data_IF_086549257995
#
_entry.id   IF_086549257995
#
_cell.length_a   1.000
_cell.length_b   1.000
_cell.length_c   1.000
_cell.angle_alpha   90.00
_cell.angle_beta   90.00
_cell.angle_gamma   90.00
#
_symmetry.space_group_name_H-M   'P 1'
#
loop_
_entity.id
_entity.type
_entity.pdbx_description
1 polymer ?
#
# COMPACT_ATOMS: atom_id res chain seq x y z
N UNK A 1 -10.33 21.85 17.49
CA UNK A 1 -11.56 21.22 17.87
C UNK A 1 -11.78 20.29 16.42
N UNK A 2 -11.62 20.67 15.87
CA UNK A 2 -12.09 19.79 14.01
C UNK A 2 -11.71 18.65 14.19
N UNK A 3 -10.51 18.54 14.50
CA UNK A 3 -9.65 17.08 14.30
C UNK A 3 -10.24 16.21 15.74
N UNK A 4 -10.61 16.31 16.94
CA UNK A 4 -11.27 15.60 18.00
C UNK A 4 -12.22 15.01 17.31
N UNK A 5 -13.30 16.04 16.93
CA UNK A 5 -14.67 15.12 16.39
C UNK A 5 -14.63 14.69 15.39
N UNK A 6 -13.60 14.48 14.36
CA UNK A 6 -13.76 13.83 13.09
C UNK A 6 -13.09 12.24 14.00
N UNK A 7 -12.54 11.88 14.95
CA UNK A 7 -11.67 11.04 15.03
C UNK A 7 -12.77 10.69 15.98
N UNK A 8 -13.74 11.25 16.80
CA UNK A 8 -14.96 10.44 17.57
C UNK A 8 -16.37 9.84 16.52
N UNK A 9 -16.65 10.49 15.73
CA UNK A 9 -16.98 10.30 14.04
C UNK A 9 -16.63 8.78 14.00
N UNK A 10 -15.18 8.48 13.80
CA UNK A 10 -14.92 7.52 13.20
C UNK A 10 -15.21 6.64 13.78
N UNK A 11 -14.60 6.57 15.07
CA UNK A 11 -14.99 5.75 16.49
C UNK A 11 -16.71 5.39 16.45
N UNK A 12 -17.28 6.36 16.32
CA UNK A 12 -18.48 5.82 16.42
C UNK A 12 -19.20 5.00 15.50
N UNK A 13 -18.77 5.44 14.23
CA UNK A 13 -19.16 4.68 13.15
C UNK A 13 -18.86 3.04 13.04
N UNK A 14 -17.41 3.25 13.60
CA UNK A 14 -17.19 1.29 14.04
C UNK A 14 -18.04 0.78 14.96
N UNK A 15 -18.10 1.69 15.71
CA UNK A 15 -19.12 1.29 17.10
C UNK A 15 -20.69 0.93 17.29
N UNK A 16 -21.19 1.78 16.08
CA UNK A 16 -22.41 1.66 16.08
C UNK A 16 -23.59 0.99 15.44
N UNK A 17 -22.58 -0.01 14.28
CA UNK A 17 -23.45 -0.84 13.72
C UNK A 17 -23.58 -2.30 13.70
N UNK A 18 -25.34 -2.03 14.36
CA UNK A 18 -25.47 -3.44 14.82
C UNK A 18 -26.41 -4.23 13.61
N UNK A 19 -25.52 -4.09 12.56
CA UNK A 19 -26.42 -5.06 11.13
C UNK A 19 -25.83 -6.41 11.34
N UNK A 20 -26.42 -7.20 11.90
CA UNK A 20 -26.40 -8.60 11.78
C UNK A 20 -25.19 -9.56 11.16
N UNK A 21 -24.26 -10.33 11.91
CA UNK A 21 -23.97 -11.25 11.66
C UNK A 21 -23.03 -11.95 10.45
N UNK A 22 -22.22 -10.21 10.11
CA UNK A 22 -21.44 -10.32 8.99
C UNK A 22 -20.68 -10.48 9.96
N UNK A 23 -19.35 -11.85 10.04
CA UNK A 23 -18.32 -11.96 10.50
C UNK A 23 -16.96 -10.95 9.45
N UNK A 24 -17.15 -9.96 10.11
CA UNK A 24 -16.56 -8.62 9.07
C UNK A 24 -14.69 -9.07 9.93
N UNK A 25 -13.61 -9.64 9.16
CA UNK A 25 -12.71 -9.30 9.70
C UNK A 25 -11.55 -7.92 9.50
N UNK A 26 -11.13 -7.22 10.59
CA UNK A 26 -10.90 -6.46 10.18
C UNK A 26 -8.90 -6.73 11.11
N UNK A 27 -7.51 -5.39 10.51
CA UNK A 27 -6.62 -5.50 10.78
C UNK A 27 -5.81 -4.59 10.58
N UNK A 28 -4.60 -4.51 10.97
CA UNK A 28 -3.26 -3.53 9.73
C UNK A 28 -2.24 -4.48 9.22
N UNK A 29 -1.90 -4.18 8.35
CA UNK A 29 -1.17 -5.07 7.66
C UNK A 29 0.20 -3.46 7.21
N UNK A 30 1.54 -3.98 8.17
CA UNK A 30 2.37 -3.25 7.26
C UNK A 30 3.58 -3.82 6.61
N UNK A 31 4.22 -2.66 6.20
CA UNK A 31 5.13 -4.12 5.24
C UNK A 31 6.17 -2.93 4.56
N UNK A 32 7.07 -3.42 3.84
CA UNK A 32 8.18 -2.97 2.62
C UNK A 32 7.61 -3.34 1.50
N UNK A 33 7.82 -2.29 0.38
CA UNK A 33 6.98 -2.33 -0.87
C UNK A 33 8.39 -2.28 -1.82
N UNK A 34 8.59 -2.63 -2.77
CA UNK A 34 9.58 -2.80 -3.75
C UNK A 34 8.91 -2.58 -5.13
N UNK A 35 9.11 -1.49 -6.13
CA UNK A 35 8.76 -1.36 -7.52
C UNK A 35 9.80 -1.06 -8.51
N UNK A 36 9.58 -1.53 -9.71
CA UNK A 36 10.73 -1.18 -10.91
C UNK A 36 10.04 -0.23 -11.17
N UNK A 37 11.04 0.87 -11.31
CA UNK A 37 10.74 2.16 -11.84
C UNK A 37 11.07 2.08 -13.47
N UNK A 38 10.88 2.24 -14.74
CA UNK A 38 11.44 2.23 -15.69
C UNK A 38 11.01 3.95 -15.94
N UNK A 39 12.08 4.60 -16.31
CA UNK A 39 12.19 5.68 -17.57
C UNK A 39 12.91 5.37 -18.41
N UNK A 40 12.28 6.44 -19.80
CA UNK A 40 12.83 6.41 -20.97
C UNK A 40 14.37 7.05 -20.89
N UNK A 41 15.08 7.38 -19.50
CA UNK A 41 16.02 8.70 -19.76
C UNK A 41 17.31 7.40 -18.48
N UNK A 42 16.41 6.52 -18.03
CA UNK A 42 17.81 5.46 -17.28
C UNK A 42 17.40 4.10 -16.95
N UNK A 43 18.12 3.43 -17.25
CA UNK A 43 18.09 1.98 -17.37
C UNK A 43 17.58 1.45 -15.28
N UNK A 44 16.36 1.11 -15.82
CA UNK A 44 15.93 0.11 -14.31
C UNK A 44 16.36 0.72 -13.45
N UNK A 45 15.37 1.34 -12.49
CA UNK A 45 15.68 2.16 -11.41
C UNK A 45 15.00 1.29 -10.22
N UNK A 46 15.77 0.86 -9.06
CA UNK A 46 14.83 -0.16 -8.20
C UNK A 46 14.14 1.39 -6.78
N UNK A 47 12.67 1.30 -7.00
CA UNK A 47 11.80 2.05 -5.73
C UNK A 47 11.46 1.04 -4.85
N UNK A 48 11.99 1.92 -3.39
CA UNK A 48 11.75 1.17 -2.00
C UNK A 48 10.84 2.03 -1.45
N UNK A 49 10.04 1.33 -0.64
CA UNK A 49 8.67 2.17 0.23
C UNK A 49 8.10 1.37 1.17
N UNK A 50 8.33 1.76 2.12
CA UNK A 50 6.77 1.14 3.14
C UNK A 50 5.67 1.79 3.02
N UNK A 51 4.94 0.86 3.52
CA UNK A 51 3.19 1.49 3.90
C UNK A 51 2.66 0.82 4.90
N UNK A 52 1.48 0.91 5.34
CA UNK A 52 1.04 1.09 6.76
C UNK A 52 -0.89 0.82 5.88
N UNK A 53 -1.46 -0.36 6.06
CA UNK A 53 -2.83 -0.36 5.75
C UNK A 53 -3.66 -0.55 6.88
N UNK A 54 -5.00 -0.15 7.01
CA UNK A 54 -6.07 -0.77 7.87
C UNK A 54 -6.79 -1.76 6.64
N UNK A 55 -7.41 -2.77 6.98
CA UNK A 55 -8.30 -3.43 6.24
C UNK A 55 -9.37 -4.02 6.69
N UNK A 56 -10.63 -4.12 6.06
CA UNK A 56 -12.13 -4.50 6.33
C UNK A 56 -12.77 -5.49 4.84
N UNK A 57 -12.74 -6.88 5.82
CA UNK A 57 -13.38 -8.02 5.02
C UNK A 57 -14.46 -7.89 5.31
N UNK A 58 -15.40 -8.31 4.17
CA UNK A 58 -16.46 -8.04 4.49
C UNK A 58 -17.27 -9.07 4.36
N UNK A 59 -17.66 -10.09 4.66
CA UNK A 59 -18.21 -11.51 3.94
C UNK A 59 -20.04 -11.38 3.18
N UNK A 60 -19.90 -11.60 1.86
CA UNK A 60 -21.29 -11.19 1.03
C UNK A 60 -21.92 -13.03 1.49
N UNK A 61 -21.20 -13.76 1.34
CA UNK A 61 -21.83 -15.05 1.93
C UNK A 61 -20.70 -16.30 2.51
N UNK A 62 -21.20 -17.29 2.14
CA UNK A 62 -20.04 -18.14 2.68
C UNK A 62 -18.90 -18.40 1.90
N UNK A 63 -18.74 -18.28 0.50
CA UNK A 63 -17.80 -18.16 -0.45
C UNK A 63 -16.83 -17.26 -0.44
N UNK A 64 -17.92 -16.23 -0.53
CA UNK A 64 -17.36 -14.44 -1.16
C UNK A 64 -17.23 -13.84 -0.24
N UNK A 65 -16.22 -12.82 0.18
CA UNK A 65 -16.30 -11.89 0.97
C UNK A 65 -15.37 -10.76 0.00
N UNK A 66 -15.63 -9.44 0.17
CA UNK A 66 -15.30 -8.22 0.10
C UNK A 66 -13.85 -8.07 0.51
N UNK A 67 -12.56 -7.36 0.51
CA UNK A 67 -11.51 -6.85 1.12
C UNK A 67 -11.33 -5.49 0.85
N UNK A 68 -11.64 -4.46 1.80
CA UNK A 68 -11.41 -2.96 1.87
C UNK A 68 -10.01 -2.83 2.32
N UNK A 69 -9.22 -2.16 1.55
CA UNK A 69 -7.74 -1.57 2.06
C UNK A 69 -7.38 0.16 1.72
N UNK A 70 -7.43 0.65 3.17
CA UNK A 70 -6.95 2.00 3.21
C UNK A 70 -5.64 1.90 3.61
N UNK A 71 -4.81 2.61 2.92
CA UNK A 71 -3.14 3.04 3.45
C UNK A 71 -2.54 3.96 2.97
N UNK A 72 -1.29 4.18 3.57
CA UNK A 72 -0.25 5.54 3.62
C UNK A 72 0.47 4.18 2.95
N UNK A 73 1.17 4.77 2.23
CA UNK A 73 2.58 4.23 1.75
C UNK A 73 3.23 5.41 1.40
N UNK A 74 5.12 5.12 1.66
CA UNK A 74 5.60 6.32 0.99
C UNK A 74 6.60 5.53 0.58
N UNK A 75 7.44 6.24 -0.47
CA UNK A 75 8.27 5.38 -1.31
C UNK A 75 9.45 6.27 -1.79
N UNK A 76 10.87 6.26 -1.64
CA UNK A 76 11.64 6.81 -2.05
C UNK A 76 12.45 6.48 -3.55
N UNK A 77 12.49 7.75 -3.86
CA UNK A 77 13.65 7.24 -5.70
C UNK A 77 14.78 7.66 -5.43
N UNK A 78 15.72 7.20 -6.48
CA UNK A 78 16.77 7.94 -6.01
C UNK A 78 17.54 7.62 -7.44
N UNK A 79 17.51 9.02 -8.38
CA UNK A 79 18.63 8.56 -9.59
C UNK A 79 19.47 9.17 -9.68
N UNK A 80 20.30 8.19 -9.95
CA UNK A 80 21.72 8.67 -9.76
C UNK A 80 22.31 8.46 -11.39
N UNK A 81 23.01 9.71 -11.64
CA UNK A 81 23.85 9.79 -13.29
C UNK A 81 24.82 9.47 -13.29
N UNK A 82 26.00 9.33 -13.55
CA UNK A 82 27.61 9.30 -13.39
C UNK A 82 27.90 10.24 -15.05
N UNK A 83 28.75 11.21 -14.12
CA UNK A 83 29.44 11.98 -15.33
C UNK A 83 30.73 11.44 -15.92
N UNK A 84 30.89 11.41 -16.83
CA UNK A 84 32.51 10.85 -17.38
C UNK A 84 33.24 11.61 -18.22
N UNK A 85 34.30 12.09 -18.50
CA UNK A 85 35.05 12.90 -19.45
C UNK A 85 35.41 11.99 -20.77
N UNK A 86 35.70 12.96 -21.13
CA UNK A 86 36.10 12.50 -22.85
C UNK A 86 37.28 11.36 -22.73
N UNK A 87 37.77 10.64 -21.65
CA UNK A 87 38.56 9.34 -21.53
C UNK A 87 38.23 8.13 -20.93
N UNK A 88 36.45 8.63 -20.41
CA UNK A 88 35.74 7.66 -20.12
C UNK A 88 35.69 7.31 -18.56
N UNK A 89 36.59 8.62 -17.96
CA UNK A 89 37.03 8.34 -16.32
C UNK A 89 35.95 9.13 -15.61
N UNK A 90 35.19 8.61 -14.67
CA UNK A 90 34.13 9.46 -13.75
C UNK A 90 34.46 9.85 -12.96
N UNK A 91 34.40 11.45 -13.45
CA UNK A 91 34.09 12.63 -12.93
C UNK A 91 33.23 13.18 -11.65
N UNK A 92 32.21 12.69 -11.82
CA UNK A 92 30.88 13.25 -10.64
C UNK A 92 29.86 12.30 -10.89
N UNK A 93 29.29 12.05 -9.44
CA UNK A 93 27.98 11.16 -9.35
C UNK A 93 26.81 11.89 -8.91
N UNK A 94 26.07 12.57 -9.56
CA UNK A 94 24.92 13.64 -9.23
C UNK A 94 23.69 12.69 -8.41
N UNK A 95 23.59 12.50 -7.62
CA UNK A 95 22.00 11.57 -6.56
C UNK A 95 21.04 12.80 -6.75
N UNK A 96 19.78 12.10 -7.31
CA UNK A 96 18.55 13.27 -6.74
C UNK A 96 17.84 11.78 -6.22
N UNK A 97 17.36 12.25 -4.80
CA UNK A 97 16.85 11.39 -4.17
C UNK A 97 15.01 12.04 -4.39
N UNK A 98 13.97 11.28 -4.45
CA UNK A 98 12.81 12.01 -4.17
C UNK A 98 11.91 11.05 -3.15
N UNK A 99 11.30 11.64 -2.73
CA UNK A 99 9.93 10.92 -1.58
C UNK A 99 8.72 11.58 -2.73
N UNK A 100 7.60 10.39 -2.40
CA UNK A 100 6.47 10.44 -2.97
C UNK A 100 5.67 9.51 -1.77
N UNK A 101 4.67 10.50 -1.21
CA UNK A 101 3.90 9.82 -0.13
C UNK A 101 2.59 9.60 -0.44
N UNK A 102 1.59 9.04 -0.69
CA UNK A 102 0.06 9.07 -0.80
C UNK A 102 -0.77 7.91 0.00
N UNK A 103 -2.15 8.14 -0.04
CA UNK A 103 -3.42 7.81 0.86
C UNK A 103 -3.73 6.86 -0.48
N UNK A 104 -4.01 5.09 -0.12
CA UNK A 104 -4.24 4.59 -1.43
C UNK A 104 -5.85 3.99 -1.32
N UNK A 105 -6.90 4.12 -1.39
CA UNK A 105 -8.03 3.18 -0.84
C UNK A 105 -8.26 2.16 -2.06
N UNK A 106 -8.22 0.77 -2.22
CA UNK A 106 -8.46 -0.26 -2.36
C UNK A 106 -9.38 -1.45 -2.42
N UNK A 107 -10.29 -1.87 -3.49
CA UNK A 107 -11.04 -3.35 -2.97
C UNK A 107 -10.75 -3.96 -4.06
N UNK A 108 -11.28 -5.20 -3.30
CA UNK A 108 -10.91 -6.73 -3.99
C UNK A 108 -11.93 -7.18 -3.48
N UNK A 109 -12.63 -8.00 -4.82
CA UNK A 109 -13.84 -9.14 -4.39
C UNK A 109 -12.67 -10.14 -4.17
N UNK A 110 -13.27 -11.23 -3.55
CA UNK A 110 -12.59 -12.24 -3.31
C UNK A 110 -13.37 -13.63 -2.47
N UNK A 111 -13.09 -15.33 -3.28
CA UNK A 111 -13.55 -15.95 -2.87
C UNK A 111 -12.90 -17.13 -1.86
N UNK A 112 -13.37 -17.57 -1.14
CA UNK A 112 -12.79 -18.66 -0.02
C UNK A 112 -13.05 -19.59 -0.93
N UNK A 113 -11.26 -20.29 -1.42
CA UNK A 113 -11.78 -21.52 -1.63
C UNK A 113 -11.12 -22.54 -0.62
N UNK A 114 -12.25 -23.49 -0.49
CA UNK A 114 -12.59 -24.07 0.04
C UNK A 114 -12.00 -25.69 -0.08
N UNK A 115 -10.44 -25.74 0.07
CA UNK A 115 -10.43 -27.40 0.25
C UNK A 115 -10.56 -27.90 1.23
N UNK A 116 -11.93 -28.51 0.98
CA UNK A 116 -12.14 -29.90 1.39
C UNK A 116 -11.26 -31.05 0.96
N UNK A 117 -10.12 -31.34 1.91
CA UNK A 117 -9.65 -31.75 1.23
C UNK A 117 -9.95 -33.50 1.91
N UNK A 118 -9.81 -34.06 1.04
CA UNK A 118 -10.51 -35.73 1.65
C UNK A 118 -9.10 -36.68 2.45
N UNK A 119 -8.04 -35.59 2.26
CA UNK A 119 -6.89 -36.55 2.47
C UNK A 119 -6.48 -36.08 4.19
#
# INVERSE_FOLDING_TARGET
MKKKAFSLLVVLFFVSSPAFGQLNDFGIKIGGQSAGAFSEQNDFSRVVGFGIYGFADIKLNQVLFTTLDLGYTQRGFTNSQTETDSMGQKIQKVEATSRLSYISFTGFLNASLSRESPF
#
